data_IF_695102577297
#
_entry.id   IF_695102577297
#
_cell.length_a   1.000
_cell.length_b   1.000
_cell.length_c   1.000
_cell.angle_alpha   90.00
_cell.angle_beta   90.00
_cell.angle_gamma   90.00
#
_symmetry.space_group_name_H-M   'P 1'
#
loop_
_entity.id
_entity.type
_entity.pdbx_description
1 polymer ?
#
# COMPACT_ATOMS: atom_id res chain seq x y z
N UNK A 1 -20.24 5.90 9.58
CA UNK A 1 -18.59 5.40 9.09
C UNK A 1 -18.39 5.00 10.23
N UNK A 2 -18.62 4.22 11.01
CA UNK A 2 -18.69 3.41 12.18
C UNK A 2 -18.11 2.23 12.35
N UNK A 3 -18.34 1.55 11.46
CA UNK A 3 -17.59 -0.26 11.24
C UNK A 3 -16.23 0.15 11.16
N UNK A 4 -15.65 0.17 10.21
CA UNK A 4 -14.33 0.48 10.30
C UNK A 4 -13.04 1.31 11.38
N UNK A 5 -13.87 1.77 11.90
CA UNK A 5 -13.15 2.96 12.85
C UNK A 5 -12.52 1.67 13.87
N UNK A 6 -13.16 0.56 13.81
CA UNK A 6 -11.99 -0.60 14.87
C UNK A 6 -10.80 -1.08 14.49
N UNK A 7 -11.53 -0.80 12.73
CA UNK A 7 -9.83 -1.55 11.33
C UNK A 7 -8.98 -0.64 11.71
N UNK A 8 -9.11 0.76 11.90
CA UNK A 8 -8.32 1.82 11.76
C UNK A 8 -6.69 1.79 12.14
N UNK A 9 -5.74 1.45 11.39
CA UNK A 9 -4.68 1.53 11.93
C UNK A 9 -4.04 2.77 12.45
N UNK A 10 -3.96 2.94 13.87
CA UNK A 10 -3.16 3.99 14.62
C UNK A 10 -2.14 3.75 15.62
N UNK A 11 -1.19 4.59 15.16
CA UNK A 11 -0.47 4.13 16.46
C UNK A 11 0.06 3.24 16.00
N UNK A 12 0.65 2.99 14.31
CA UNK A 12 1.51 1.91 14.32
C UNK A 12 2.61 2.14 14.80
N UNK A 13 3.31 0.18 14.42
CA UNK A 13 4.72 0.38 15.41
C UNK A 13 5.59 -0.60 13.70
N UNK A 14 6.98 -0.48 14.27
CA UNK A 14 8.13 -0.80 13.44
C UNK A 14 7.42 -2.78 13.19
N UNK A 15 6.99 -3.22 14.72
CA UNK A 15 7.14 -4.33 14.59
C UNK A 15 5.85 -5.27 13.39
N UNK A 16 4.82 -3.72 13.36
CA UNK A 16 3.75 -4.07 12.28
C UNK A 16 4.11 -4.73 10.98
N UNK A 17 4.99 -3.88 10.27
CA UNK A 17 5.79 -4.03 8.83
C UNK A 17 7.14 -5.39 8.48
N UNK A 18 6.28 -5.50 7.93
CA UNK A 18 7.51 -6.65 7.07
C UNK A 18 9.09 -6.15 6.91
N UNK A 19 9.48 -6.27 7.75
CA UNK A 19 11.15 -5.17 7.37
C UNK A 19 12.27 -7.02 7.22
N UNK A 20 13.24 -6.62 6.21
CA UNK A 20 14.42 -7.59 6.79
C UNK A 20 15.65 -6.84 8.12
N UNK A 21 16.53 -7.61 8.59
CA UNK A 21 16.88 -7.62 9.54
C UNK A 21 18.01 -6.52 9.50
N UNK A 22 18.27 -5.54 8.80
CA UNK A 22 19.37 -4.62 8.11
C UNK A 22 18.07 -3.56 7.62
N UNK A 23 16.91 -3.43 7.67
CA UNK A 23 16.24 -2.70 7.14
C UNK A 23 15.41 -1.98 7.98
N UNK A 24 15.74 -0.48 8.01
CA UNK A 24 14.62 0.44 8.63
C UNK A 24 13.66 0.77 7.75
N UNK A 25 12.33 1.33 8.43
CA UNK A 25 11.08 1.75 8.04
C UNK A 25 11.32 3.37 8.20
N UNK A 26 10.85 3.69 6.64
CA UNK A 26 11.14 5.17 7.16
C UNK A 26 10.10 5.92 7.65
N UNK A 27 9.87 6.94 8.26
CA UNK A 27 9.24 7.74 8.99
C UNK A 27 7.71 7.82 8.32
N UNK A 28 8.05 8.55 7.44
CA UNK A 28 6.47 8.80 6.17
C UNK A 28 6.06 7.67 5.88
N UNK A 29 6.72 6.08 6.19
CA UNK A 29 5.36 5.26 5.62
C UNK A 29 4.38 5.15 6.87
N UNK A 30 4.44 4.70 8.62
CA UNK A 30 3.72 5.34 9.82
C UNK A 30 2.88 6.40 9.49
N UNK A 31 3.13 7.43 9.13
CA UNK A 31 2.36 8.55 8.57
C UNK A 31 1.37 8.48 7.98
N UNK A 32 1.39 7.86 6.90
CA UNK A 32 0.89 7.11 5.71
C UNK A 32 -0.21 6.11 5.86
N UNK A 33 0.23 5.14 6.92
CA UNK A 33 -0.72 4.04 7.27
C UNK A 33 -1.40 4.36 8.48
N UNK A 34 -1.08 5.24 9.15
CA UNK A 34 -1.75 6.01 10.45
C UNK A 34 -3.01 7.17 9.83
N UNK A 35 -2.95 7.34 8.54
CA UNK A 35 -3.94 7.91 8.27
C UNK A 35 -4.43 7.60 7.11
N UNK A 36 -4.12 6.43 6.67
CA UNK A 36 -5.05 5.75 5.44
C UNK A 36 -6.11 6.03 5.55
N UNK A 37 -7.12 5.78 5.85
CA UNK A 37 -8.86 5.84 6.43
C UNK A 37 -9.42 7.41 5.95
N UNK A 38 -8.61 8.26 6.43
CA UNK A 38 -9.15 9.69 6.31
C UNK A 38 -8.33 10.30 5.04
N UNK A 39 -6.95 9.71 4.61
CA UNK A 39 -6.17 10.38 3.54
C UNK A 39 -6.95 10.10 1.97
N UNK A 40 -6.66 8.93 2.30
CA UNK A 40 -6.57 7.77 0.81
C UNK A 40 -7.21 6.95 0.70
N UNK A 41 -8.77 6.91 1.57
CA UNK A 41 -9.43 5.70 1.14
C UNK A 41 -11.19 5.95 0.81
N UNK A 42 -11.92 5.33 0.92
CA UNK A 42 -13.05 5.27 0.68
C UNK A 42 -13.12 6.57 -0.96
N UNK A 43 -14.01 7.77 -0.56
CA UNK A 43 -14.11 8.66 -1.68
C UNK A 43 -12.83 9.47 -1.93
N UNK A 44 -11.56 9.55 -1.16
CA UNK A 44 -10.39 9.77 -1.39
C UNK A 44 -9.50 8.42 -2.09
N UNK A 45 -10.13 7.59 -2.67
CA UNK A 45 -9.40 6.09 -3.02
C UNK A 45 -9.15 6.73 -5.10
N UNK A 46 -7.92 6.44 -4.90
CA UNK A 46 -7.58 7.25 -6.31
C UNK A 46 -6.11 5.70 -6.62
N UNK A 47 -7.26 5.01 -7.66
CA UNK A 47 -6.29 4.04 -8.00
C UNK A 47 -4.64 4.04 -9.04
N UNK A 48 -3.53 3.36 -8.17
CA UNK A 48 -2.39 4.44 -9.28
C UNK A 48 -1.03 2.62 -9.03
N UNK A 49 0.00 3.15 -9.75
CA UNK A 49 0.88 2.11 -9.37
C UNK A 49 1.98 2.89 -9.39
N UNK A 50 2.69 3.16 -8.03
CA UNK A 50 3.63 4.19 -7.48
C UNK A 50 4.89 3.60 -8.60
N UNK A 51 5.32 4.69 -9.20
CA UNK A 51 6.82 5.02 -9.67
C UNK A 51 7.81 5.93 -8.45
N UNK A 52 8.83 5.05 -8.60
CA UNK A 52 9.79 6.07 -7.74
C UNK A 52 9.95 7.35 -7.77
N UNK A 53 10.12 8.15 -6.71
CA UNK A 53 10.56 9.39 -6.65
C UNK A 53 8.76 9.95 -7.57
N UNK A 54 7.64 9.22 -7.11
CA UNK A 54 6.23 9.77 -7.97
C UNK A 54 6.50 10.60 -8.99
N UNK A 55 7.24 10.31 -10.14
CA UNK A 55 7.43 10.79 -11.81
C UNK A 55 6.78 10.33 -12.18
N UNK A 56 6.47 10.85 -13.25
CA UNK A 56 5.05 10.93 -14.40
C UNK A 56 5.88 9.47 -15.15
N UNK A 57 5.17 8.37 -15.84
CA UNK A 57 6.09 7.14 -16.75
C UNK A 57 6.52 8.57 -18.09
N UNK A 58 7.76 7.68 -18.51
CA UNK A 58 8.37 8.69 -19.56
C UNK A 58 7.96 7.08 -20.90
N UNK A 59 7.25 6.29 -20.78
CA UNK A 59 7.24 5.52 -21.45
C UNK A 59 5.82 5.81 -22.80
N UNK A 60 6.63 5.70 -24.06
CA UNK A 60 6.00 5.93 -25.34
C UNK A 60 4.45 5.36 -25.55
N UNK A 61 4.29 3.59 -25.09
CA UNK A 61 3.58 2.70 -25.16
C UNK A 61 2.52 2.26 -23.67
N UNK A 62 2.11 3.60 -23.08
CA UNK A 62 1.22 3.70 -22.03
C UNK A 62 -0.21 4.48 -22.65
N UNK A 63 -1.34 4.26 -22.69
CA UNK A 63 -1.82 3.10 -21.40
C UNK A 63 -1.77 1.52 -22.01
N UNK A 64 -1.45 0.62 -21.02
CA UNK A 64 -1.32 -0.78 -21.28
C UNK A 64 -2.86 -0.75 -21.25
N UNK A 65 -3.53 -1.96 -21.74
CA UNK A 65 -4.50 -2.51 -21.56
C UNK A 65 -4.52 -4.35 -21.13
N UNK A 66 -4.39 -4.54 -20.04
CA UNK A 66 -4.40 -5.89 -19.02
C UNK A 66 -5.43 -6.08 -18.69
N UNK A 67 -5.68 -7.67 -18.08
CA UNK A 67 -6.66 -8.01 -17.24
C UNK A 67 -5.52 -8.59 -16.01
N UNK A 68 -6.18 -8.23 -14.58
CA UNK A 68 -5.73 -8.55 -13.14
C UNK A 68 -6.54 -9.80 -13.23
N UNK A 69 -5.95 -11.24 -12.83
CA UNK A 69 -6.86 -11.75 -13.07
C UNK A 69 -6.77 -12.81 -10.93
N UNK A 70 -6.01 -11.97 -10.40
CA UNK A 70 -4.94 -12.74 -9.32
C UNK A 70 -5.88 -11.49 -8.29
N UNK A 71 -5.61 -11.61 -6.38
CA UNK A 71 -6.16 -10.72 -5.85
C UNK A 71 -4.96 -11.01 -4.56
N UNK A 72 -4.44 -10.06 -4.01
CA UNK A 72 -3.25 -10.55 -3.05
C UNK A 72 -3.58 -9.85 -1.86
N UNK A 73 -3.42 -10.57 -0.52
CA UNK A 73 -3.12 -9.88 0.39
C UNK A 73 -1.76 -9.73 0.85
N UNK A 74 -0.83 -8.84 1.35
CA UNK A 74 0.38 -8.59 1.12
C UNK A 74 0.66 -8.06 2.88
N UNK A 75 2.09 -8.54 3.37
CA UNK A 75 2.63 -8.22 4.56
C UNK A 75 3.04 -6.56 3.65
N UNK A 76 3.01 -5.52 4.85
CA UNK A 76 3.21 -4.39 4.11
C UNK A 76 5.01 -4.04 4.62
N UNK A 77 5.60 -3.57 3.73
CA UNK A 77 6.87 -3.01 4.53
C UNK A 77 7.13 -1.53 4.20
N UNK A 78 8.22 -1.02 3.73
CA UNK A 78 8.30 0.22 3.74
C UNK A 78 7.71 0.80 2.68
N UNK A 79 7.49 2.00 2.50
CA UNK A 79 6.55 2.90 1.60
C UNK A 79 5.97 2.09 0.84
N UNK A 80 4.68 1.71 1.36
CA UNK A 80 3.74 0.59 1.33
C UNK A 80 4.12 -0.14 0.10
N UNK A 81 5.26 -0.94 0.39
CA UNK A 81 5.59 -2.41 -0.84
C UNK A 81 5.23 -3.31 0.14
N UNK A 82 4.67 -4.05 -1.14
CA UNK A 82 4.00 -5.57 -1.12
C UNK A 82 5.01 -6.56 -0.76
N UNK A 83 5.30 -6.53 0.30
CA UNK A 83 6.36 -7.70 0.77
C UNK A 83 6.40 -9.18 0.60
N UNK A 84 5.35 -9.67 1.73
CA UNK A 84 4.99 -11.41 1.57
C UNK A 84 3.64 -11.23 1.42
N UNK A 85 3.25 -12.29 0.87
CA UNK A 85 1.72 -12.53 0.29
C UNK A 85 1.31 -13.42 1.53
N UNK A 86 0.15 -13.13 2.09
CA UNK A 86 -0.35 -13.70 3.34
C UNK A 86 -1.13 -14.58 2.90
N UNK A 87 -1.94 -14.11 1.61
CA UNK A 87 -2.83 -14.81 0.84
C UNK A 87 -3.25 -14.29 -0.34
N UNK A 88 -4.09 -14.95 -1.06
CA UNK A 88 -4.27 -14.44 -2.58
C UNK A 88 -5.36 -15.61 -2.85
N UNK A 89 -6.18 -15.02 -4.22
CA UNK A 89 -7.05 -15.91 -4.92
C UNK A 89 -6.92 -15.38 -6.27
N UNK A 90 -7.49 -16.11 -7.12
CA UNK A 90 -8.16 -15.93 -8.47
C UNK A 90 -9.02 -15.09 -8.20
N UNK A 91 -9.33 -14.16 -9.65
CA UNK A 91 -10.71 -13.28 -9.37
C UNK A 91 -11.55 -14.03 -10.32
#
# INVERSE_FOLDING_TARGET
>A
MTELSEYHPENTTEKMYFKNKDEEINKKTFFWVDNYITGSSLEKYWPHITLKGCDKPKYNDLPKKFIANRIAICHLGDHCTCRKVLWETKL
#
